data_IF_910239204004
#
_entry.id   IF_910239204004
#
_cell.length_a   1.000
_cell.length_b   1.000
_cell.length_c   1.000
_cell.angle_alpha   90.00
_cell.angle_beta   90.00
_cell.angle_gamma   90.00
#
_symmetry.space_group_name_H-M   'P 1'
#
loop_
_entity.id
_entity.type
_entity.pdbx_description
1 polymer ?
#
# COMPACT_ATOMS: atom_id res chain seq x y z
N UNK A 1 3.36 21.19 15.76
CA UNK A 1 4.20 22.33 15.01
C UNK A 1 3.14 22.80 14.45
N UNK A 2 2.04 22.19 13.45
CA UNK A 2 1.15 22.23 12.83
C UNK A 2 -0.50 23.69 13.74
N UNK A 3 -0.12 23.50 15.03
CA UNK A 3 -0.65 24.43 15.60
C UNK A 3 -0.55 26.11 16.01
N UNK A 4 0.90 25.92 15.37
CA UNK A 4 1.75 27.43 16.16
C UNK A 4 0.89 28.37 14.43
N UNK A 5 0.71 29.59 15.23
CA UNK A 5 0.17 30.39 14.57
C UNK A 5 1.16 31.03 13.40
N UNK A 6 2.82 31.10 13.95
CA UNK A 6 3.58 31.20 12.50
C UNK A 6 3.95 30.33 11.32
N UNK A 7 3.24 28.83 11.66
CA UNK A 7 3.10 27.99 10.47
C UNK A 7 2.14 28.20 9.31
N UNK A 8 2.55 28.40 8.50
CA UNK A 8 1.41 28.94 6.88
C UNK A 8 1.16 27.50 6.76
N UNK A 9 1.85 26.80 6.32
CA UNK A 9 2.06 25.13 5.59
C UNK A 9 2.93 24.21 6.28
N UNK A 10 2.37 22.96 6.61
CA UNK A 10 3.06 21.92 6.69
C UNK A 10 3.31 20.75 5.80
N UNK A 11 3.89 20.18 5.47
CA UNK A 11 4.26 18.87 4.66
C UNK A 11 4.90 17.76 5.07
N UNK A 12 5.03 16.18 4.94
CA UNK A 12 5.93 15.88 4.92
C UNK A 12 6.36 15.28 3.70
N UNK A 13 7.35 15.58 3.68
CA UNK A 13 8.65 14.99 2.44
C UNK A 13 9.02 13.89 2.06
N UNK A 14 10.61 13.90 1.08
CA UNK A 14 11.22 12.87 1.42
C UNK A 14 10.34 11.38 0.91
N UNK A 15 11.20 10.30 1.38
CA UNK A 15 10.36 9.07 0.89
C UNK A 15 9.29 8.89 1.48
N UNK A 16 8.85 9.22 3.19
CA UNK A 16 7.68 9.55 3.43
C UNK A 16 6.48 9.97 2.68
N UNK A 17 6.86 10.96 1.79
CA UNK A 17 5.52 11.71 1.43
C UNK A 17 6.08 11.04 -0.42
N UNK A 18 6.46 10.01 -0.75
CA UNK A 18 6.24 9.14 -1.51
C UNK A 18 5.94 7.70 -1.56
N UNK A 19 6.02 8.05 0.07
CA UNK A 19 4.39 6.35 0.12
C UNK A 19 5.99 5.32 0.02
N UNK A 20 6.92 5.20 0.45
CA UNK A 20 7.98 3.74 0.12
C UNK A 20 7.80 3.10 1.48
N UNK A 21 7.96 1.71 1.48
CA UNK A 21 7.49 0.71 2.17
C UNK A 21 8.36 0.93 3.22
N UNK A 22 9.51 1.61 3.20
CA UNK A 22 10.64 1.77 4.33
C UNK A 22 11.13 3.17 4.53
N UNK A 23 10.91 3.81 5.02
CA UNK A 23 11.53 4.78 5.78
C UNK A 23 12.81 5.45 6.77
N UNK A 24 13.64 6.05 7.08
CA UNK A 24 14.90 5.43 7.39
C UNK A 24 14.76 6.87 8.52
N UNK A 25 14.15 8.57 7.64
CA UNK A 25 14.68 9.26 8.41
C UNK A 25 12.89 10.14 7.92
N UNK A 26 12.69 11.08 8.50
CA UNK A 26 11.31 12.42 8.35
C UNK A 26 11.69 13.56 8.21
N UNK A 27 11.92 13.77 6.90
CA UNK A 27 11.48 15.15 6.12
C UNK A 27 9.86 16.08 6.53
N UNK A 28 10.02 16.93 6.83
CA UNK A 28 8.78 17.68 7.15
C UNK A 28 9.72 19.31 6.63
N UNK A 29 8.66 19.66 5.07
CA UNK A 29 8.62 21.20 5.03
C UNK A 29 7.54 22.32 5.79
N UNK A 30 8.24 23.60 6.35
CA UNK A 30 7.20 24.02 6.49
C UNK A 30 7.47 25.47 5.86
N UNK A 31 6.23 26.53 5.70
CA UNK A 31 6.31 27.53 5.41
C UNK A 31 5.90 28.42 6.76
N UNK A 32 7.10 29.20 7.13
CA UNK A 32 7.02 30.65 8.00
C UNK A 32 7.54 31.78 7.65
N UNK A 33 6.94 32.94 8.02
CA UNK A 33 7.86 34.17 8.34
C UNK A 33 8.36 34.01 9.34
N UNK A 34 8.93 33.30 10.47
CA UNK A 34 9.60 33.35 12.11
C UNK A 34 10.39 31.88 11.95
N UNK A 35 10.96 31.59 10.89
CA UNK A 35 11.61 30.18 11.19
C UNK A 35 12.51 30.14 12.78
N UNK A 36 13.13 30.87 13.24
CA UNK A 36 13.56 30.67 14.32
C UNK A 36 12.56 29.88 15.14
N UNK A 37 11.54 30.90 15.50
CA UNK A 37 10.34 30.28 16.67
C UNK A 37 10.21 29.01 16.37
N UNK A 38 10.13 28.36 14.68
CA UNK A 38 9.91 26.98 14.64
C UNK A 38 11.03 26.29 15.13
N UNK A 39 12.02 26.74 14.88
CA UNK A 39 13.49 25.53 15.18
C UNK A 39 13.70 25.70 16.44
N UNK A 40 12.90 27.11 17.38
CA UNK A 40 13.13 26.90 18.72
C UNK A 40 11.90 25.67 19.40
N UNK A 41 10.97 25.70 18.84
CA UNK A 41 9.50 24.74 19.38
C UNK A 41 10.01 23.42 18.73
N UNK A 42 10.52 22.91 17.95
CA UNK A 42 11.03 21.60 17.60
C UNK A 42 11.95 21.06 18.14
N UNK A 43 12.96 21.83 18.29
CA UNK A 43 14.10 21.17 19.28
C UNK A 43 13.55 21.09 20.75
N UNK A 44 12.94 21.52 21.46
CA UNK A 44 11.96 21.82 22.50
C UNK A 44 10.92 20.64 22.74
N UNK A 45 10.59 19.73 21.81
CA UNK A 45 9.49 18.98 21.72
C UNK A 45 9.48 17.90 23.18
N UNK A 46 8.94 17.17 23.36
CA UNK A 46 9.25 15.90 24.61
C UNK A 46 9.57 15.08 24.27
N UNK A 47 8.75 14.90 23.00
CA UNK A 47 9.92 13.85 22.27
C UNK A 47 11.18 13.66 21.47
N UNK A 48 11.99 14.53 21.75
CA UNK A 48 13.26 15.23 21.66
C UNK A 48 14.11 14.19 22.40
N UNK A 49 15.05 13.45 22.29
CA UNK A 49 16.14 13.01 22.75
C UNK A 49 17.40 13.22 22.57
N UNK A 50 17.47 13.95 21.35
CA UNK A 50 18.90 14.46 21.07
C UNK A 50 18.27 15.38 19.80
N UNK A 51 19.58 16.68 19.88
CA UNK A 51 19.47 17.40 18.66
C UNK A 51 20.78 17.60 18.00
N UNK A 52 20.27 16.65 16.96
CA UNK A 52 21.38 16.54 15.62
C UNK A 52 22.41 17.78 15.70
N UNK A 53 21.21 18.60 15.24
CA UNK A 53 21.95 20.12 14.30
C UNK A 53 20.60 21.01 14.46
N UNK A 54 20.91 22.29 14.58
CA UNK A 54 20.42 23.24 15.00
C UNK A 54 20.47 24.62 13.95
N UNK A 55 19.72 25.04 13.08
CA UNK A 55 20.02 26.42 11.96
C UNK A 55 19.24 26.91 12.01
N UNK A 56 18.94 27.92 11.29
CA UNK A 56 17.72 29.43 11.49
C UNK A 56 17.22 28.69 10.73
N UNK A 57 17.28 27.93 9.06
CA UNK A 57 15.97 27.28 8.26
C UNK A 57 16.06 25.61 8.26
N UNK A 58 16.91 25.45 8.73
CA UNK A 58 16.96 23.71 9.06
C UNK A 58 17.68 23.45 10.36
N UNK A 59 16.67 22.19 10.81
CA UNK A 59 16.92 21.78 12.15
C UNK A 59 16.77 19.92 11.72
N UNK A 60 17.80 19.58 12.88
CA UNK A 60 17.47 17.69 12.90
C UNK A 60 17.57 17.18 14.44
N UNK A 61 16.39 16.42 14.63
CA UNK A 61 16.94 16.22 16.08
C UNK A 61 16.76 14.43 15.62
N UNK A 62 17.30 13.46 16.84
CA UNK A 62 16.28 11.79 17.01
C UNK A 62 15.21 12.32 18.16
N UNK A 63 14.52 11.44 17.98
CA UNK A 63 13.36 11.11 18.66
C UNK A 63 13.90 9.99 19.94
N UNK A 64 12.76 9.84 21.01
CA UNK A 64 12.84 9.04 22.45
C UNK A 64 12.63 7.42 21.29
N UNK A 65 12.33 7.52 20.40
CA UNK A 65 12.06 5.80 19.55
C UNK A 65 13.19 6.09 18.80
N UNK A 66 14.54 6.72 18.73
CA UNK A 66 15.05 6.37 18.46
C UNK A 66 15.71 6.52 16.21
N UNK A 67 14.37 7.57 16.28
CA UNK A 67 13.41 8.15 14.84
C UNK A 67 14.13 9.55 14.46
N UNK A 68 15.22 9.75 13.58
CA UNK A 68 15.62 11.44 13.20
C UNK A 68 14.60 11.59 12.25
N UNK A 69 14.29 13.05 12.27
CA UNK A 69 13.56 13.99 11.79
C UNK A 69 14.32 15.19 11.15
N UNK A 70 13.82 15.28 10.03
CA UNK A 70 14.95 16.64 9.54
C UNK A 70 13.68 17.85 9.13
N UNK A 71 13.67 18.97 9.82
CA UNK A 71 12.61 19.88 9.60
C UNK A 71 13.69 21.01 8.72
N UNK A 72 12.89 21.33 7.25
CA UNK A 72 12.99 22.90 6.51
C UNK A 72 12.37 23.83 6.91
N UNK A 73 12.62 25.21 6.99
CA UNK A 73 11.49 26.15 7.02
C UNK A 73 12.06 26.93 5.58
N UNK A 74 11.00 27.04 4.76
CA UNK A 74 11.16 28.30 3.79
C UNK A 74 10.07 29.48 3.72
N UNK A 75 10.31 30.59 2.73
CA UNK A 75 9.24 31.63 2.31
C UNK A 75 8.18 30.65 1.94
N UNK A 76 6.95 31.47 1.66
CA UNK A 76 6.22 31.00 0.79
C UNK A 76 6.03 30.96 -0.71
N UNK A 77 6.82 31.58 -1.30
CA UNK A 77 7.21 31.59 -2.64
C UNK A 77 8.18 30.91 -2.97
N UNK A 78 8.93 30.17 -2.39
CA UNK A 78 9.93 29.01 -2.72
C UNK A 78 9.31 27.50 -2.10
N UNK A 79 8.00 27.71 -1.52
CA UNK A 79 7.41 26.34 -0.37
C UNK A 79 7.03 25.35 -2.03
N UNK A 80 7.02 25.44 -2.87
CA UNK A 80 6.27 25.00 -4.32
C UNK A 80 7.77 23.96 -4.33
N UNK A 81 8.30 25.31 -4.81
CA UNK A 81 9.96 24.24 -5.11
C UNK A 81 10.56 23.42 -4.21
N UNK A 82 10.48 23.95 -3.16
CA UNK A 82 11.23 23.40 -2.13
C UNK A 82 10.53 21.79 -1.94
N UNK A 83 8.96 21.76 -1.69
CA UNK A 83 8.37 20.62 -1.26
C UNK A 83 8.38 19.61 -2.42
N UNK A 84 8.42 20.28 -3.69
CA UNK A 84 9.01 19.16 -4.87
C UNK A 84 10.41 19.09 -4.70
N UNK A 85 11.74 19.27 -4.48
CA UNK A 85 12.90 19.25 -3.97
C UNK A 85 13.15 18.34 -3.39
N UNK A 86 12.79 18.55 -1.76
CA UNK A 86 12.96 17.82 -0.56
C UNK A 86 12.11 16.63 -1.12
N UNK A 87 10.74 16.80 -1.59
CA UNK A 87 10.14 15.26 -2.06
C UNK A 87 11.14 14.15 -2.96
N UNK A 88 11.89 14.60 -3.47
CA UNK A 88 12.61 13.78 -4.23
C UNK A 88 11.78 12.75 -5.56
N UNK A 89 12.34 11.42 -6.13
CA UNK A 89 13.52 11.08 -5.26
C UNK A 89 14.56 11.86 -6.15
N UNK A 90 15.87 11.54 -5.98
CA UNK A 90 17.15 11.98 -6.37
C UNK A 90 17.08 11.79 -7.70
N UNK A 91 16.93 10.60 -8.60
CA UNK A 91 16.67 10.16 -9.84
C UNK A 91 15.80 11.72 -10.20
N UNK A 92 14.71 11.63 -9.59
CA UNK A 92 13.36 12.36 -10.21
C UNK A 92 14.08 13.79 -10.22
N UNK A 93 14.36 14.39 -9.43
CA UNK A 93 15.22 15.78 -9.47
C UNK A 93 16.28 15.95 -10.44
N UNK A 94 17.10 14.74 -10.13
CA UNK A 94 18.02 15.50 -11.45
C UNK A 94 17.79 15.07 -13.09
N UNK A 95 16.63 14.65 -13.24
CA UNK A 95 15.56 14.30 -15.19
C UNK A 95 15.12 15.77 -14.76
N UNK A 96 14.41 16.07 -13.96
CA UNK A 96 13.90 17.38 -13.61
C UNK A 96 14.89 18.64 -14.20
N UNK A 97 15.64 18.45 -13.27
CA UNK A 97 17.08 19.46 -13.49
C UNK A 97 17.95 19.68 -14.76
N UNK A 98 17.97 18.54 -15.68
CA UNK A 98 18.27 18.29 -16.63
C UNK A 98 17.08 18.71 -18.18
N UNK A 99 16.16 18.32 -17.56
CA UNK A 99 14.42 19.40 -18.56
C UNK A 99 14.39 20.94 -18.23
N UNK A 100 14.67 21.66 -17.54
CA UNK A 100 15.08 22.68 -17.00
C UNK A 100 16.17 23.16 -18.18
N UNK A 101 17.49 22.95 -18.03
CA UNK A 101 18.60 23.08 -18.51
C UNK A 101 18.29 23.05 -19.94
N UNK A 102 17.56 21.91 -20.61
CA UNK A 102 17.18 22.01 -22.55
C UNK A 102 16.21 22.99 -22.20
N UNK A 103 15.13 23.98 -21.74
CA UNK A 103 15.02 24.88 -21.95
C UNK A 103 15.07 26.01 -21.55
N UNK A 104 16.88 26.25 -21.29
CA UNK A 104 17.62 26.97 -20.58
C UNK A 104 17.21 27.84 -19.84
N UNK A 105 16.83 27.03 -18.34
CA UNK A 105 16.43 27.33 -17.14
C UNK A 105 16.79 26.52 -15.94
N UNK A 106 17.01 27.61 -14.94
CA UNK A 106 17.70 27.17 -13.79
C UNK A 106 16.89 26.78 -12.34
N UNK A 107 16.75 24.97 -12.22
CA UNK A 107 16.22 24.75 -11.10
C UNK A 107 17.29 24.23 -9.98
N UNK A 108 16.55 25.12 -9.03
CA UNK A 108 16.59 24.74 -7.02
C UNK A 108 15.55 24.71 -6.65
N UNK A 109 15.84 24.65 -4.69
CA UNK A 109 14.76 24.50 -3.97
C UNK A 109 14.09 25.89 -3.87
N UNK A 110 14.24 26.62 -4.71
CA UNK A 110 13.61 28.37 -4.17
C UNK A 110 12.80 27.93 -5.77
N UNK A 111 12.74 27.73 -6.62
CA UNK A 111 12.15 27.77 -8.13
C UNK A 111 12.65 27.33 -9.26
N UNK A 112 12.07 27.83 -10.39
CA UNK A 112 12.65 27.87 -11.62
C UNK A 112 13.04 29.33 -12.07
N UNK A 113 14.03 29.23 -12.83
CA UNK A 113 14.52 30.91 -13.42
C UNK A 113 14.79 31.13 -14.29
N UNK A 114 14.61 32.03 -15.34
CA UNK A 114 15.18 32.36 -16.44
C UNK A 114 15.99 33.78 -16.31
N UNK A 115 17.39 33.17 -16.52
CA UNK A 115 18.50 33.93 -16.17
C UNK A 115 18.10 34.53 -14.60
N UNK A 116 17.87 35.75 -14.17
CA UNK A 116 17.59 36.07 -12.53
C UNK A 116 16.41 36.32 -12.57
N UNK A 117 15.25 35.98 -13.21
CA UNK A 117 13.72 36.10 -12.59
C UNK A 117 13.50 35.03 -12.67
N UNK A 118 12.80 34.64 -11.61
CA UNK A 118 12.34 33.55 -10.73
C UNK A 118 10.36 33.44 -11.44
N UNK A 119 10.15 32.21 -12.47
CA UNK A 119 9.24 32.33 -12.73
C UNK A 119 8.06 31.42 -12.41
N UNK A 120 8.95 30.50 -11.33
CA UNK A 120 7.99 29.06 -10.90
C UNK A 120 8.28 29.30 -9.50
N UNK A 121 7.81 28.59 -8.81
CA UNK A 121 8.52 28.21 -7.00
C UNK A 121 7.56 28.20 -6.22
N UNK A 122 6.31 28.58 -5.86
CA UNK A 122 5.02 28.81 -4.89
C UNK A 122 4.22 27.41 -4.46
N UNK A 123 4.09 27.03 -5.87
CA UNK A 123 3.22 25.43 -5.69
C UNK A 123 3.77 24.18 -6.86
N UNK A 124 4.07 23.02 -6.13
CA UNK A 124 4.58 22.05 -7.40
C UNK A 124 3.98 21.80 -8.96
N UNK A 125 2.91 22.31 -8.55
CA UNK A 125 1.83 22.52 -10.09
C UNK A 125 2.55 23.36 -11.10
N UNK A 126 2.95 25.01 -10.23
CA UNK A 126 3.68 25.35 -11.53
C UNK A 126 5.15 25.17 -11.54
N UNK A 127 5.97 24.63 -11.02
CA UNK A 127 7.18 23.99 -11.33
C UNK A 127 7.21 22.90 -12.51
N UNK A 128 5.89 21.60 -12.50
CA UNK A 128 5.95 20.97 -13.24
C UNK A 128 5.31 21.92 -14.55
N UNK A 129 4.78 22.84 -14.65
CA UNK A 129 3.63 23.39 -15.65
C UNK A 129 4.77 23.99 -16.51
N UNK A 130 5.81 25.03 -15.63
CA UNK A 130 6.95 25.24 -16.55
C UNK A 130 7.80 25.15 -17.03
N UNK A 131 7.98 23.59 -17.01
CA UNK A 131 8.75 22.52 -17.80
C UNK A 131 7.93 21.63 -18.45
N UNK A 132 6.83 22.17 -18.93
CA UNK A 132 6.02 21.29 -20.01
C UNK A 132 5.42 20.08 -19.36
N UNK A 133 5.59 20.11 -18.05
CA UNK A 133 5.23 18.55 -17.48
C UNK A 133 3.81 18.86 -16.80
N UNK A 134 2.45 18.19 -16.82
CA UNK A 134 1.49 17.80 -15.86
C UNK A 134 2.32 17.42 -14.13
N UNK A 135 1.29 17.56 -13.20
CA UNK A 135 1.59 17.22 -12.01
C UNK A 135 1.97 16.06 -12.04
N UNK A 136 2.97 15.52 -11.38
CA UNK A 136 3.23 13.70 -11.10
C UNK A 136 2.89 13.96 -9.24
N UNK A 137 2.44 13.07 -9.55
CA UNK A 137 2.25 12.25 -7.67
C UNK A 137 3.74 11.76 -6.94
N UNK A 138 3.49 12.19 -5.91
CA UNK A 138 4.78 11.88 -5.48
C UNK A 138 4.76 10.31 -5.49
N UNK A 139 3.95 9.10 -5.43
CA UNK A 139 4.45 8.08 -5.56
C UNK A 139 5.24 7.77 -6.54
N UNK A 140 5.25 8.58 -8.03
CA UNK A 140 5.56 8.33 -9.19
C UNK A 140 7.01 8.79 -9.21
N UNK A 141 7.26 9.52 -8.45
CA UNK A 141 8.69 10.23 -8.54
C UNK A 141 9.55 9.32 -8.15
N UNK A 142 10.01 8.47 -9.08
CA UNK A 142 11.27 7.70 -8.51
C UNK A 142 11.77 7.11 -10.13
N UNK A 143 11.77 7.91 -11.50
CA UNK A 143 12.51 7.76 -12.53
C UNK A 143 12.33 6.64 -13.64
N UNK A 144 10.71 5.97 -13.32
CA UNK A 144 10.50 5.30 -13.99
C UNK A 144 9.28 5.26 -14.64
N UNK A 145 9.11 6.30 -15.72
CA UNK A 145 8.82 6.59 -17.08
C UNK A 145 7.93 7.70 -16.93
N UNK A 146 7.91 8.21 -15.69
CA UNK A 146 6.53 9.61 -15.12
C UNK A 146 6.84 10.86 -15.80
N UNK A 147 7.94 10.78 -16.56
CA UNK A 147 8.47 12.09 -17.41
C UNK A 147 7.57 11.78 -18.90
N UNK A 148 8.72 10.54 -19.32
CA UNK A 148 7.56 10.24 -20.97
C UNK A 148 5.96 10.16 -20.49
N UNK A 149 5.34 9.55 -19.80
CA UNK A 149 3.82 9.76 -19.61
C UNK A 149 3.63 10.87 -19.21
N UNK A 150 4.01 11.67 -18.78
CA UNK A 150 3.52 13.03 -18.54
C UNK A 150 3.41 14.20 -19.51
N UNK A 151 4.48 13.41 -20.54
CA UNK A 151 4.80 14.44 -21.41
C UNK A 151 3.70 13.94 -22.56
N UNK A 152 3.66 12.59 -22.69
CA UNK A 152 2.44 12.16 -23.36
C UNK A 152 0.72 12.15 -22.49
N UNK A 153 0.44 13.10 -21.86
CA UNK A 153 -0.47 12.54 -21.16
C UNK A 153 -1.07 11.55 -20.49
N UNK A 154 0.13 10.73 -20.32
CA UNK A 154 -1.05 9.48 -20.11
C UNK A 154 -0.12 8.68 -18.62
N UNK A 155 -0.11 9.91 -17.67
CA UNK A 155 0.08 9.43 -16.44
C UNK A 155 -1.19 8.68 -15.95
N UNK A 156 -1.09 7.74 -15.15
CA UNK A 156 -2.21 6.88 -14.74
C UNK A 156 -3.11 7.90 -13.63
N UNK A 157 -4.50 7.80 -13.59
CA UNK A 157 -5.60 7.86 -12.69
C UNK A 157 -5.27 7.07 -11.58
N UNK A 158 -4.60 7.38 -10.52
CA UNK A 158 -3.99 6.23 -9.12
C UNK A 158 -5.72 6.05 -8.11
N UNK A 159 -5.44 4.77 -8.28
CA UNK A 159 -6.41 4.37 -7.10
C UNK A 159 -6.20 4.98 -5.84
N UNK A 160 -7.62 5.48 -4.98
CA UNK A 160 -7.50 6.10 -4.03
C UNK A 160 -7.95 4.85 -2.68
N UNK A 161 -8.27 5.30 -1.81
CA UNK A 161 -8.65 4.34 -0.48
C UNK A 161 -9.98 4.64 0.07
N UNK A 162 -10.80 5.83 -0.90
CA UNK A 162 -12.41 5.55 -0.87
C UNK A 162 -12.57 5.07 -2.04
N UNK A 163 -12.16 4.52 -2.97
CA UNK A 163 -12.27 3.86 -4.24
C UNK A 163 -12.41 2.05 -3.55
N UNK A 164 -11.82 1.80 -2.69
CA UNK A 164 -12.07 0.12 -2.14
C UNK A 164 -13.55 -0.24 -1.46
N UNK A 165 -13.99 -0.91 -1.44
CA UNK A 165 -15.32 -1.06 -2.00
C UNK A 165 -15.42 -1.96 -0.50
N UNK A 166 -14.25 -2.71 -0.66
CA UNK A 166 -14.60 -3.96 0.76
C UNK A 166 -12.98 -4.48 1.00
N UNK A 167 -12.89 -5.93 2.08
CA UNK A 167 -11.65 -6.20 2.41
C UNK A 167 -11.87 -7.45 2.29
N UNK A 168 -10.77 -8.27 1.37
CA UNK A 168 -11.18 -9.54 1.46
C UNK A 168 -10.68 -10.60 2.21
N UNK A 169 -9.92 -10.38 2.99
CA UNK A 169 -8.85 -11.16 3.83
C UNK A 169 -8.27 -10.81 5.44
N UNK A 170 -9.27 -11.41 6.47
CA UNK A 170 -9.07 -11.19 7.54
C UNK A 170 -9.72 -12.18 8.17
N UNK A 171 -9.51 -11.95 9.55
CA UNK A 171 -9.52 -13.07 10.51
C UNK A 171 -10.31 -12.96 12.09
N UNK A 172 -11.01 -13.64 12.09
CA UNK A 172 -11.71 -13.59 13.98
C UNK A 172 -11.17 -14.06 14.47
N UNK A 173 -12.00 -14.33 16.23
CA UNK A 173 -11.93 -15.19 17.02
C UNK A 173 -11.88 -16.77 16.92
N UNK A 174 -12.35 -17.40 15.46
CA UNK A 174 -12.46 -18.47 15.19
C UNK A 174 -10.96 -19.23 14.71
N UNK A 175 -10.00 -18.13 14.50
CA UNK A 175 -8.80 -18.56 14.44
C UNK A 175 -8.09 -17.84 15.52
N UNK A 176 -6.81 -16.49 14.67
CA UNK A 176 -5.96 -15.86 15.43
C UNK A 176 -6.32 -14.80 15.70
N UNK A 177 -7.43 -13.82 15.33
CA UNK A 177 -7.73 -12.78 15.60
C UNK A 177 -8.15 -12.78 16.94
N UNK A 178 -8.37 -11.31 17.43
CA UNK A 178 -8.44 -10.82 18.46
C UNK A 178 -10.25 -10.11 18.79
N UNK A 179 -11.07 -9.98 17.67
CA UNK A 179 -11.86 -9.43 17.73
C UNK A 179 -12.94 -10.98 17.27
N UNK A 180 -13.72 -10.23 17.72
CA UNK A 180 -15.46 -11.24 16.73
C UNK A 180 -15.34 -10.92 15.70
N UNK A 181 -16.19 -12.11 14.91
CA UNK A 181 -16.58 -11.75 13.53
C UNK A 181 -17.50 -9.87 13.38
N UNK A 182 -18.49 -10.30 14.33
CA UNK A 182 -19.44 -9.06 14.43
C UNK A 182 -18.56 -7.50 14.91
N UNK A 183 -17.07 -7.43 16.24
CA UNK A 183 -16.92 -6.27 15.49
C UNK A 183 -16.04 -5.75 14.46
N UNK A 184 -15.39 -7.15 13.61
CA UNK A 184 -15.10 -6.90 12.60
C UNK A 184 -16.21 -6.09 11.22
N UNK A 185 -17.43 -7.17 11.45
CA UNK A 185 -18.05 -6.28 10.99
C UNK A 185 -18.47 -4.94 11.03
N UNK A 186 -18.91 -4.35 11.89
CA UNK A 186 -19.59 -3.30 13.03
C UNK A 186 -18.12 -1.98 12.06
N UNK A 187 -16.61 -2.65 12.21
CA UNK A 187 -15.64 -1.27 12.12
C UNK A 187 -15.61 -1.28 10.51
N UNK A 188 -15.77 -2.38 9.79
CA UNK A 188 -15.87 -2.25 8.68
C UNK A 188 -16.87 -1.40 8.01
N UNK A 189 -18.05 -1.40 8.13
CA UNK A 189 -19.03 -0.74 7.77
C UNK A 189 -18.93 0.14 8.32
N UNK A 190 -18.52 1.20 9.54
CA UNK A 190 -17.88 2.31 9.77
C UNK A 190 -16.62 3.06 8.77
N UNK A 191 -15.90 2.10 8.18
CA UNK A 191 -14.87 2.22 7.07
C UNK A 191 -16.10 2.52 5.87
N UNK A 192 -17.01 2.39 5.60
CA UNK A 192 -17.65 2.40 4.45
C UNK A 192 -17.66 1.36 3.30
N UNK A 193 -17.35 0.20 3.68
CA UNK A 193 -17.09 -0.64 3.20
C UNK A 193 -18.82 -1.48 2.70
N UNK A 194 -18.60 -2.11 1.16
CA UNK A 194 -19.98 -2.63 0.76
C UNK A 194 -20.04 -4.49 0.80
N UNK A 195 -18.69 -4.96 0.99
CA UNK A 195 -18.46 -6.18 1.58
C UNK A 195 -17.15 -6.43 2.43
N UNK A 196 -17.47 -7.90 2.99
CA UNK A 196 -15.99 -8.17 3.79
C UNK A 196 -16.13 -9.64 3.73
N UNK A 197 -14.66 -10.55 3.74
CA UNK A 197 -14.57 -11.70 3.32
C UNK A 197 -13.93 -11.98 5.03
N UNK A 198 -14.29 -12.63 5.47
CA UNK A 198 -13.41 -13.33 7.06
C UNK A 198 -13.18 -14.61 6.19
N UNK A 199 -11.54 -14.97 6.62
CA UNK A 199 -11.04 -16.00 5.64
C UNK A 199 -10.06 -16.53 7.03
N UNK A 200 -10.89 -16.95 8.09
CA UNK A 200 -9.52 -17.24 9.19
C UNK A 200 -9.07 -18.81 8.47
N UNK A 201 -8.52 -19.19 8.82
CA UNK A 201 -6.97 -19.91 8.51
C UNK A 201 -7.63 -21.64 8.34
N UNK A 202 -6.82 -22.19 7.92
CA UNK A 202 -7.22 -23.43 7.52
C UNK A 202 -6.69 -24.77 8.74
N UNK A 203 -7.32 -25.89 8.21
CA UNK A 203 -7.01 -26.49 9.53
C UNK A 203 -5.27 -26.94 9.73
N UNK A 204 -4.25 -26.94 8.52
CA UNK A 204 -3.10 -27.31 8.78
C UNK A 204 -2.52 -26.20 9.51
N UNK A 205 -3.11 -24.31 9.54
CA UNK A 205 -1.94 -24.04 10.52
C UNK A 205 -2.23 -24.24 12.29
N UNK A 206 -2.20 -25.22 12.58
CA UNK A 206 -2.63 -25.28 14.15
C UNK A 206 -2.02 -24.73 14.82
N UNK A 207 -0.80 -23.42 14.80
CA UNK A 207 -0.40 -22.61 15.81
C UNK A 207 -1.16 -21.54 15.57
N UNK A 208 -2.36 -21.14 14.42
CA UNK A 208 -3.15 -19.93 14.67
C UNK A 208 -4.68 -20.35 14.76
N UNK A 209 -5.04 -21.85 15.22
CA UNK A 209 -6.00 -22.28 15.87
C UNK A 209 -6.87 -22.43 14.12
N UNK A 210 -5.87 -22.98 12.88
CA UNK A 210 -6.94 -23.44 12.22
C UNK A 210 -7.94 -24.63 11.88
N UNK A 211 -8.99 -24.13 11.00
CA UNK A 211 -10.17 -24.62 11.61
C UNK A 211 -10.49 -26.12 11.03
N UNK A 212 -11.19 -26.96 11.60
CA UNK A 212 -11.07 -27.82 10.10
C UNK A 212 -12.97 -27.80 10.53
N UNK A 213 -13.26 -28.73 9.22
CA UNK A 213 -14.54 -28.71 8.65
C UNK A 213 -15.31 -28.59 9.86
N UNK A 214 -15.64 -29.21 10.51
CA UNK A 214 -16.96 -28.84 11.46
C UNK A 214 -17.28 -27.72 11.84
N UNK A 215 -15.91 -27.24 12.33
CA UNK A 215 -15.61 -25.59 12.84
C UNK A 215 -16.40 -24.81 11.47
N UNK A 216 -15.60 -25.29 10.32
CA UNK A 216 -16.30 -24.09 9.02
C UNK A 216 -17.73 -24.50 9.13
N UNK A 217 -18.50 -25.18 8.97
CA UNK A 217 -19.66 -25.55 9.46
C UNK A 217 -20.45 -24.37 10.61
N UNK A 218 -19.86 -24.48 11.88
CA UNK A 218 -20.76 -23.34 12.38
C UNK A 218 -20.12 -21.77 12.22
N UNK A 219 -19.10 -21.85 11.58
CA UNK A 219 -18.70 -20.43 11.08
C UNK A 219 -19.38 -20.11 10.07
N UNK A 220 -19.94 -20.72 9.26
CA UNK A 220 -21.14 -20.41 8.26
C UNK A 220 -22.61 -19.72 8.59
N UNK A 221 -22.54 -20.92 9.40
CA UNK A 221 -23.95 -20.31 10.04
C UNK A 221 -23.56 -18.98 11.06
N UNK A 222 -22.73 -18.37 12.00
CA UNK A 222 -22.73 -17.36 12.27
C UNK A 222 -22.90 -16.58 11.37
N UNK A 223 -22.38 -16.40 9.74
CA UNK A 223 -21.85 -15.72 9.31
C UNK A 223 -23.26 -15.32 8.30
N UNK A 224 -23.92 -16.34 8.05
CA UNK A 224 -25.37 -16.46 8.09
C UNK A 224 -26.35 -15.69 9.05
N UNK A 225 -26.31 -15.71 10.26
CA UNK A 225 -26.95 -14.77 10.92
C UNK A 225 -26.50 -13.51 11.20
N UNK A 226 -25.15 -13.40 10.80
CA UNK A 226 -24.37 -11.90 10.25
C UNK A 226 -25.27 -11.23 9.02
N UNK A 227 -25.39 -11.45 8.35
CA UNK A 227 -25.80 -11.24 6.94
C UNK A 227 -27.49 -11.24 7.08
N UNK A 228 -28.01 -12.08 7.86
CA UNK A 228 -29.64 -11.67 8.43
C UNK A 228 -29.45 -10.06 9.43
N UNK A 229 -28.83 -9.72 10.03
CA UNK A 229 -28.16 -8.81 11.13
C UNK A 229 -27.93 -7.45 10.25
N UNK A 230 -27.17 -7.87 9.43
CA UNK A 230 -26.52 -6.19 8.60
C UNK A 230 -26.73 -6.65 7.78
N UNK A 231 -27.82 -5.46 7.06
CA UNK A 231 -28.29 -5.78 5.25
C UNK A 231 -27.73 -4.55 4.27
N UNK A 232 -26.93 -3.33 5.05
CA UNK A 232 -26.17 -2.57 4.33
C UNK A 232 -24.61 -3.33 4.72
N UNK A 233 -23.82 -4.17 4.35
CA UNK A 233 -23.03 -5.05 3.91
C UNK A 233 -23.10 -6.36 4.10
N UNK A 234 -22.43 -6.85 3.02
CA UNK A 234 -22.18 -7.93 2.41
C UNK A 234 -21.24 -8.85 3.20
N UNK A 235 -21.42 -9.92 4.11
CA UNK A 235 -20.03 -11.01 4.84
C UNK A 235 -19.78 -12.06 3.66
N UNK A 236 -18.95 -12.58 3.27
CA UNK A 236 -18.43 -13.49 2.34
C UNK A 236 -18.12 -14.78 3.28
N UNK A 237 -18.41 -16.04 2.97
CA UNK A 237 -17.80 -17.08 4.13
C UNK A 237 -16.26 -17.63 3.25
N UNK A 238 -15.30 -17.16 3.68
CA UNK A 238 -14.17 -17.76 3.22
C UNK A 238 -13.24 -18.64 4.35
N UNK A 239 -11.75 -18.80 3.51
CA UNK A 239 -10.81 -19.44 4.37
C UNK A 239 -9.20 -18.91 3.31
N UNK A 240 -8.49 -18.61 4.03
CA UNK A 240 -6.80 -18.88 4.13
C UNK A 240 -6.19 -19.83 3.76
N UNK A 241 -6.64 -20.59 3.19
CA UNK A 241 -6.46 -22.01 2.51
C UNK A 241 -4.79 -22.44 2.62
N UNK A 242 -3.68 -23.07 3.71
CA UNK A 242 -2.46 -23.39 3.32
C UNK A 242 -2.52 -24.22 1.87
N UNK A 243 -1.51 -23.78 1.09
CA UNK A 243 -0.51 -24.75 0.48
C UNK A 243 0.79 -25.10 0.60
N UNK A 244 0.29 -26.73 1.14
CA UNK A 244 1.30 -27.66 1.50
C UNK A 244 3.22 -27.43 0.75
N UNK A 245 3.86 -28.05 1.16
CA UNK A 245 5.02 -28.47 0.67
C UNK A 245 4.97 -28.89 -0.77
N UNK A 246 3.84 -29.68 -1.45
CA UNK A 246 3.84 -30.20 -2.15
C UNK A 246 2.62 -29.50 -3.45
N UNK A 247 2.22 -28.48 -2.95
CA UNK A 247 1.70 -27.42 -3.98
C UNK A 247 -0.15 -28.02 -3.61
N UNK A 248 -0.71 -28.77 -2.34
CA UNK A 248 -2.15 -29.18 -2.32
C UNK A 248 -2.46 -28.09 -1.81
N UNK A 249 -4.01 -28.24 -1.66
CA UNK A 249 -4.53 -26.79 -1.06
C UNK A 249 -4.59 -27.75 0.27
N UNK A 250 -5.11 -27.25 1.91
CA UNK A 250 -5.45 -28.11 2.87
C UNK A 250 -7.02 -28.22 3.19
N UNK A 251 -7.74 -27.99 1.92
CA UNK A 251 -9.36 -28.50 2.25
C UNK A 251 -9.23 -29.23 0.87
N UNK A 252 -10.10 -30.37 0.61
CA UNK A 252 -10.44 -30.77 -0.54
C UNK A 252 -11.60 -29.89 -1.02
N UNK A 253 -11.64 -30.44 -2.99
CA UNK A 253 -12.47 -29.45 -3.48
C UNK A 253 -13.81 -29.51 -2.93
N UNK A 254 -14.65 -30.41 -2.18
CA UNK A 254 -15.74 -30.59 -1.83
C UNK A 254 -15.96 -29.37 -1.04
N UNK A 255 -14.90 -28.87 0.07
CA UNK A 255 -15.34 -27.92 0.92
C UNK A 255 -15.47 -26.71 0.20
N UNK A 256 -14.12 -26.99 -0.82
CA UNK A 256 -13.85 -25.20 -1.23
C UNK A 256 -14.78 -24.92 -1.72
N UNK A 257 -15.39 -25.75 -2.52
CA UNK A 257 -16.88 -25.53 -3.36
C UNK A 257 -17.98 -24.38 -2.29
N UNK A 258 -17.78 -24.68 -1.40
CA UNK A 258 -18.90 -24.37 -0.39
C UNK A 258 -18.20 -22.67 0.35
N UNK A 259 -17.25 -22.23 -0.45
CA UNK A 259 -17.17 -21.08 0.46
C UNK A 259 -17.32 -20.15 -1.09
N UNK A 260 -17.70 -18.99 -0.36
CA UNK A 260 -18.32 -17.73 -1.47
C UNK A 260 -16.66 -16.97 -1.79
N UNK A 261 -15.96 -16.99 -1.46
CA UNK A 261 -14.35 -16.86 -1.33
C UNK A 261 -13.30 -17.95 -0.78
N UNK A 262 -12.28 -18.09 -1.88
CA UNK A 262 -11.17 -19.00 -1.14
C UNK A 262 -9.63 -18.24 -1.47
N UNK A 263 -8.60 -17.91 -0.51
CA UNK A 263 -7.77 -17.74 -0.69
C UNK A 263 -6.74 -18.37 -0.22
N UNK A 264 -5.71 -18.51 -0.49
CA UNK A 264 -4.45 -19.59 -0.73
C UNK A 264 -3.30 -19.18 -0.49
N UNK A 265 -2.56 -19.65 0.23
CA UNK A 265 -1.13 -18.73 1.37
C UNK A 265 -0.21 -20.20 1.72
N UNK A 266 0.95 -19.51 1.23
CA UNK A 266 2.32 -20.40 1.93
C UNK A 266 2.39 -19.78 3.46
N UNK A 267 2.36 -20.58 4.02
CA UNK A 267 2.97 -20.45 5.79
C UNK A 267 4.04 -21.32 5.97
N UNK A 268 4.31 -22.30 5.14
CA UNK A 268 5.55 -22.97 5.51
C UNK A 268 6.63 -23.47 4.45
N UNK A 269 7.82 -24.05 4.49
CA UNK A 269 8.57 -24.10 3.42
C UNK A 269 8.98 -23.09 2.66
N UNK A 270 9.41 -22.09 3.18
CA UNK A 270 9.75 -20.30 2.66
C UNK A 270 11.67 -20.69 2.07
N UNK A 271 12.28 -21.26 2.45
CA UNK A 271 13.37 -21.77 1.85
C UNK A 271 13.59 -23.03 0.90
N UNK A 272 12.30 -23.05 0.16
CA UNK A 272 12.34 -24.28 -0.87
C UNK A 272 12.76 -23.35 -2.42
N UNK A 273 13.64 -24.08 -2.98
CA UNK A 273 14.29 -23.31 -4.19
C UNK A 273 12.92 -23.43 -5.02
N UNK A 274 13.44 -21.42 -5.70
CA UNK A 274 12.39 -20.78 -6.45
C UNK A 274 11.49 -21.83 -7.52
N UNK A 275 12.26 -22.96 -8.09
CA UNK A 275 11.00 -23.52 -9.03
C UNK A 275 10.37 -24.34 -8.36
N UNK A 276 10.25 -24.82 -6.75
CA UNK A 276 9.37 -25.46 -6.31
C UNK A 276 8.13 -24.46 -5.62
N UNK A 277 8.52 -23.17 -5.22
CA UNK A 277 7.87 -22.10 -4.99
C UNK A 277 6.84 -21.77 -5.64
N UNK A 278 7.86 -21.63 -6.92
CA UNK A 278 6.62 -21.34 -8.08
C UNK A 278 5.41 -22.19 -8.46
N UNK A 279 6.10 -23.60 -8.75
CA UNK A 279 5.06 -24.94 -8.94
C UNK A 279 4.00 -24.94 -7.48
N UNK A 280 3.86 -24.44 -6.54
CA UNK A 280 2.91 -24.84 -5.30
C UNK A 280 2.03 -23.50 -5.41
N UNK A 281 2.48 -22.39 -6.12
CA UNK A 281 1.66 -21.09 -6.47
C UNK A 281 0.95 -21.90 -7.74
N UNK A 282 1.57 -22.10 -8.87
CA UNK A 282 0.98 -22.10 -9.92
C UNK A 282 -0.06 -23.48 -9.48
N UNK A 283 0.23 -24.35 -9.07
CA UNK A 283 -0.98 -25.48 -8.23
C UNK A 283 -2.20 -24.59 -7.97
N UNK A 284 -2.19 -24.17 -6.94
CA UNK A 284 -2.93 -23.46 -6.35
C UNK A 284 -3.93 -22.76 -7.15
N UNK A 285 -3.42 -21.66 -8.14
CA UNK A 285 -3.67 -20.71 -9.06
C UNK A 285 -4.65 -21.84 -10.01
N UNK A 286 -4.13 -22.80 -10.43
CA UNK A 286 -4.89 -24.00 -10.99
C UNK A 286 -5.91 -24.31 -10.77
N UNK A 287 -6.04 -24.17 -9.30
CA UNK A 287 -7.52 -25.18 -9.04
C UNK A 287 -8.52 -24.09 -9.22
N UNK A 288 -9.60 -24.71 -9.26
CA UNK A 288 -11.20 -23.58 -10.03
C UNK A 288 -11.94 -23.26 -8.60
N UNK A 289 -11.31 -22.98 -7.21
CA UNK A 289 -12.15 -22.76 -6.75
C UNK A 289 -11.18 -21.30 -5.95
N UNK A 290 -9.96 -21.63 -5.74
CA UNK A 290 -9.13 -20.30 -5.56
C UNK A 290 -9.06 -18.96 -6.32
N UNK A 291 -9.43 -18.01 -5.30
CA UNK A 291 -9.99 -16.51 -6.15
C UNK A 291 -8.31 -15.40 -5.93
N UNK A 292 -7.43 -15.71 -4.80
CA UNK A 292 -6.43 -15.21 -4.48
C UNK A 292 -5.28 -15.83 -4.16
N UNK A 293 -4.12 -15.51 -4.63
CA UNK A 293 -2.80 -15.39 -3.49
C UNK A 293 -2.76 -14.50 -2.71
N UNK A 294 -2.31 -15.02 -1.81
CA UNK A 294 -2.41 -13.88 -0.42
C UNK A 294 -0.63 -13.68 -0.11
N UNK A 295 -0.30 -12.57 0.05
CA UNK A 295 1.11 -12.15 -0.18
C UNK A 295 2.29 -12.90 -0.59
N UNK A 296 1.95 -12.63 -1.63
CA UNK A 296 2.18 -13.98 -2.59
C UNK A 296 3.86 -14.28 -2.25
N UNK A 297 4.85 -13.13 -1.68
CA UNK A 297 6.16 -13.34 -1.27
C UNK A 297 6.41 -13.99 0.16
N UNK A 298 5.65 -13.85 0.44
CA UNK A 298 5.76 -14.30 2.03
C UNK A 298 6.63 -13.67 2.96
N UNK A 299 6.98 -12.47 2.49
CA UNK A 299 7.65 -11.28 2.96
C UNK A 299 7.08 -10.59 4.61
N UNK A 300 8.07 -10.90 5.46
CA UNK A 300 7.64 -10.07 7.23
C UNK A 300 8.97 -9.12 7.20
N UNK A 301 8.92 -7.69 7.00
CA UNK A 301 9.97 -6.73 7.25
C UNK A 301 10.74 -7.15 8.83
N UNK A 302 12.01 -7.26 8.61
CA UNK A 302 13.08 -7.44 10.14
C UNK A 302 13.00 -8.45 10.30
N UNK A 303 12.19 -10.20 9.71
CA UNK A 303 11.67 -11.38 10.58
C UNK A 303 12.26 -12.56 9.25
N UNK A 304 11.91 -12.29 8.10
CA UNK A 304 12.00 -13.08 6.90
C UNK A 304 11.57 -12.10 5.11
N UNK A 305 12.57 -12.59 4.96
CA UNK A 305 13.06 -11.72 3.48
C UNK A 305 12.03 -13.16 2.50
N UNK A 306 11.84 -11.82 1.40
CA UNK A 306 10.75 -12.18 0.32
C UNK A 306 11.45 -13.77 -0.06
N UNK A 307 10.81 -14.92 -0.52
CA UNK A 307 11.03 -16.22 -1.16
C UNK A 307 11.24 -15.79 -2.53
N UNK A 308 11.82 -16.20 -3.27
CA UNK A 308 12.10 -16.42 -4.88
C UNK A 308 11.15 -17.10 -5.48
N UNK A 309 10.53 -16.54 -6.80
CA UNK A 309 9.52 -17.48 -7.30
C UNK A 309 9.87 -16.90 -9.26
N UNK A 310 9.25 -17.25 -10.34
CA UNK A 310 9.06 -17.52 -11.30
C UNK A 310 8.05 -16.39 -11.68
N UNK A 311 8.11 -15.25 -11.60
CA UNK A 311 7.08 -13.84 -11.42
C UNK A 311 6.33 -13.92 -13.24
N UNK A 312 7.42 -14.29 -13.73
CA UNK A 312 6.22 -14.55 -15.60
C UNK A 312 5.77 -15.46 -15.46
N UNK A 313 6.19 -16.45 -14.92
CA UNK A 313 5.28 -18.16 -15.06
C UNK A 313 4.17 -17.52 -14.00
N UNK A 314 4.15 -17.22 -12.76
CA UNK A 314 3.02 -17.23 -12.28
C UNK A 314 1.85 -15.76 -12.34
N UNK A 315 2.50 -14.66 -12.98
CA UNK A 315 1.53 -14.32 -13.67
C UNK A 315 0.71 -14.50 -14.84
N UNK A 316 1.52 -15.22 -15.77
CA UNK A 316 1.31 -16.12 -16.77
C UNK A 316 -0.04 -16.87 -16.38
N UNK A 317 -0.06 -18.09 -15.47
CA UNK A 317 -0.89 -18.90 -15.17
C UNK A 317 -1.94 -17.93 -14.29
N UNK A 318 -1.79 -16.95 -13.36
CA UNK A 318 -2.88 -16.13 -12.37
C UNK A 318 -3.80 -15.47 -13.37
N UNK A 319 -3.48 -15.36 -15.00
CA UNK A 319 -4.16 -14.50 -15.46
C UNK A 319 -5.24 -15.59 -16.51
N UNK A 320 -4.56 -16.64 -16.54
CA UNK A 320 -5.18 -17.84 -17.64
C UNK A 320 -6.24 -18.34 -16.40
N UNK A 321 -6.13 -18.54 -15.22
CA UNK A 321 -7.01 -19.11 -14.54
C UNK A 321 -8.09 -18.12 -13.94
N UNK A 322 -7.99 -16.89 -13.76
CA UNK A 322 -8.53 -15.39 -13.16
C UNK A 322 -8.10 -15.61 -11.65
N UNK A 323 -6.81 -15.61 -11.41
CA UNK A 323 -6.91 -15.54 -10.07
C UNK A 323 -6.05 -14.42 -9.85
N UNK A 324 -6.90 -13.46 -8.70
CA UNK A 324 -5.68 -12.20 -8.21
C UNK A 324 -4.74 -12.27 -7.15
N UNK A 325 -3.73 -11.61 -7.59
CA UNK A 325 -2.74 -11.62 -6.46
C UNK A 325 -2.87 -10.17 -5.88
N UNK A 326 -2.50 -10.54 -4.18
CA UNK A 326 -2.69 -10.06 -3.08
C UNK A 326 -1.85 -8.65 -3.32
N UNK A 327 -1.97 -7.36 -3.15
CA UNK A 327 -1.26 -6.84 -2.08
C UNK A 327 -1.57 -6.27 -0.74
N UNK A 328 -0.95 -7.12 0.55
CA UNK A 328 -0.83 -7.17 1.60
C UNK A 328 -0.62 -5.81 2.13
N UNK A 329 -1.82 -5.01 2.86
CA UNK A 329 -1.59 -3.59 3.59
C UNK A 329 -0.77 -3.50 4.83
N UNK A 330 -0.20 -4.85 5.51
CA UNK A 330 0.06 -4.75 6.90
C UNK A 330 1.10 -4.27 6.52
N UNK A 331 1.77 -3.40 7.68
CA UNK A 331 2.83 -2.85 7.17
C UNK A 331 4.37 -3.84 7.57
N UNK A 332 4.21 -4.77 8.28
CA UNK A 332 5.46 -5.53 8.76
C UNK A 332 5.43 -6.60 7.01
N UNK A 333 4.52 -6.23 6.04
CA UNK A 333 4.51 -7.91 4.89
C UNK A 333 4.49 -5.94 3.26
N UNK A 334 3.46 -5.48 3.42
CA UNK A 334 3.42 -4.62 2.39
C UNK A 334 3.66 -5.66 1.06
N UNK A 335 3.05 -6.74 0.86
CA UNK A 335 3.67 -7.76 0.14
C UNK A 335 2.55 -8.06 -1.05
N UNK A 336 2.52 -7.76 -2.84
CA UNK A 336 3.47 -7.67 -3.04
C UNK A 336 3.51 -6.11 -3.15
N UNK A 337 5.51 -6.25 -3.21
CA UNK A 337 6.15 -4.37 -3.24
C UNK A 337 5.48 -3.82 -4.70
N UNK A 338 5.58 -2.47 -4.84
CA UNK A 338 5.18 -1.74 -5.64
C UNK A 338 5.92 -2.53 -7.05
N UNK A 339 7.25 -2.71 -7.08
CA UNK A 339 7.30 -3.52 -8.33
C UNK A 339 6.82 -4.78 -8.66
N UNK A 340 6.85 -5.52 -8.38
CA UNK A 340 5.88 -6.86 -8.33
C UNK A 340 4.47 -6.18 -8.81
N UNK A 341 4.26 -5.34 -8.28
CA UNK A 341 2.66 -5.06 -8.31
C UNK A 341 2.15 -4.44 -9.42
N UNK A 342 3.09 -3.42 -10.00
CA UNK A 342 3.33 -2.98 -11.69
C UNK A 342 4.00 -4.19 -12.37
N UNK A 343 4.37 -5.11 -12.38
CA UNK A 343 4.39 -6.59 -13.20
C UNK A 343 3.51 -6.71 -13.25
N UNK A 344 2.76 -7.20 -12.50
CA UNK A 344 1.28 -7.85 -12.52
C UNK A 344 0.36 -7.44 -13.78
N UNK A 345 0.56 -5.97 -13.12
CA UNK A 345 -0.73 -4.96 -13.92
C UNK A 345 -0.27 -5.14 -15.80
N UNK A 346 1.09 -5.11 -15.56
CA UNK A 346 1.28 -5.17 -17.29
C UNK A 346 1.37 -6.37 -17.49
N UNK A 347 1.25 -7.54 -16.79
CA UNK A 347 0.95 -8.87 -17.33
C UNK A 347 -0.70 -8.86 -17.64
N UNK A 348 -1.20 -8.01 -17.12
CA UNK A 348 -3.07 -8.20 -16.95
C UNK A 348 -3.71 -9.03 -15.65
N UNK A 349 -2.66 -9.13 -14.98
CA UNK A 349 -3.22 -10.10 -13.48
C UNK A 349 -4.10 -8.74 -12.87
N UNK A 350 -5.23 -9.29 -12.82
CA UNK A 350 -6.21 -8.85 -11.13
C UNK A 350 -5.58 -8.63 -9.90
N UNK A 351 -5.30 -7.37 -9.36
CA UNK A 351 -4.81 -6.86 -8.06
C UNK A 351 -5.69 -6.95 -7.27
N UNK A 352 -5.52 -7.42 -6.06
CA UNK A 352 -6.48 -7.11 -4.70
C UNK A 352 -5.81 -6.54 -3.72
N UNK A 353 -5.98 -5.41 -2.73
CA UNK A 353 -5.75 -4.87 -1.93
C UNK A 353 -6.23 -5.18 -0.82
N UNK A 354 -5.84 -6.14 0.64
CA UNK A 354 -6.63 -6.19 1.17
C UNK A 354 -5.83 -6.22 2.77
N UNK A 355 -6.33 -5.99 4.07
CA UNK A 355 -5.77 -5.55 5.47
C UNK A 355 -4.79 -7.01 5.96
N UNK A 356 -5.29 -7.83 5.90
CA UNK A 356 -4.84 -9.11 6.40
C UNK A 356 -4.91 -9.33 8.12
N UNK A 357 -6.31 -8.31 8.48
CA UNK A 357 -7.04 -7.53 9.91
C UNK A 357 -6.90 -8.77 11.01
N UNK A 358 -6.69 -8.98 11.59
CA UNK A 358 -6.16 -9.95 12.70
C UNK A 358 -7.44 -9.03 14.45
N UNK A 359 -7.14 -7.78 14.26
CA UNK A 359 -8.41 -7.03 14.96
C UNK A 359 -8.50 -5.53 14.28
N UNK A 360 -9.86 -4.96 14.78
CA UNK A 360 -10.20 -4.08 14.27
C UNK A 360 -9.33 -2.65 13.82
N UNK A 361 -8.34 -2.55 14.50
CA UNK A 361 -7.87 -1.62 14.43
C UNK A 361 -6.63 -1.52 12.99
N UNK A 362 -6.73 -2.63 13.09
CA UNK A 362 -5.86 -3.26 11.11
C UNK A 362 -6.53 -3.21 10.18
N UNK A 363 -7.56 -2.63 10.12
CA UNK A 363 -8.90 -2.29 8.75
C UNK A 363 -8.23 -0.95 8.55
N UNK A 364 -7.78 0.02 9.81
CA UNK A 364 -7.10 1.41 9.19
C UNK A 364 -5.90 1.08 8.09
N UNK A 365 -5.06 0.13 7.84
CA UNK A 365 -4.10 -0.16 7.45
C UNK A 365 -4.39 -0.15 5.83
N UNK A 366 -5.07 -0.45 5.05
CA UNK A 366 -5.62 -0.49 3.76
C UNK A 366 -4.85 0.72 3.20
N UNK A 367 -4.92 1.79 3.70
CA UNK A 367 -4.24 2.94 3.02
C UNK A 367 -2.94 3.03 2.41
N UNK A 368 -2.01 1.69 3.39
CA UNK A 368 -0.35 1.49 2.63
C UNK A 368 -0.30 0.57 1.84
N UNK A 369 -1.39 -0.35 1.81
CA UNK A 369 -1.54 -1.54 0.31
C UNK A 369 -2.19 -0.39 -0.72
N UNK A 370 -2.77 0.72 -0.48
CA UNK A 370 -2.94 2.08 -1.60
C UNK A 370 -1.79 2.38 -1.87
N UNK A 371 -1.09 2.77 -0.92
CA UNK A 371 -0.01 3.65 -1.28
C UNK A 371 1.11 2.47 -1.97
N UNK A 372 1.08 1.60 -1.83
CA UNK A 372 2.03 0.76 -3.06
C UNK A 372 1.48 0.59 -4.06
N UNK A 373 0.05 0.36 -4.01
CA UNK A 373 -0.79 0.25 -5.88
C UNK A 373 -0.19 1.27 -6.05
N UNK A 374 -0.84 2.19 -5.32
CA UNK A 374 0.01 3.99 -6.27
C UNK A 374 1.57 3.90 -7.03
N UNK A 375 2.12 3.60 -6.32
CA UNK A 375 3.59 3.30 -6.52
C UNK A 375 3.57 2.55 -7.42
N UNK A 376 3.14 1.53 -7.66
CA UNK A 376 2.80 0.20 -9.33
C UNK A 376 1.79 0.96 -9.69
N UNK A 377 1.32 2.03 -9.99
CA UNK A 377 0.95 2.90 -10.90
C UNK A 377 -0.60 1.97 -11.25
N UNK A 378 -0.68 2.14 -10.02
CA UNK A 378 -2.37 1.34 -10.62
C UNK A 378 -3.67 1.94 -10.48
N UNK A 379 -4.43 1.68 -11.17
CA UNK A 379 -5.59 2.43 -11.25
C UNK A 379 -6.78 1.60 -10.90
N UNK A 380 -7.94 2.11 -10.33
CA UNK A 380 -9.03 1.33 -9.83
C UNK A 380 -9.64 0.79 -10.88
N UNK A 381 -9.30 0.34 -12.04
CA UNK A 381 -9.99 -0.68 -12.94
C UNK A 381 -8.91 -1.97 -13.09
N UNK A 382 -7.53 -1.78 -12.41
CA UNK A 382 -6.83 -3.06 -12.21
C UNK A 382 -7.07 -3.75 -10.92
N UNK A 383 -7.73 -3.12 -9.66
CA UNK A 383 -7.99 -3.67 -8.82
C UNK A 383 -9.48 -4.11 -8.33
N UNK A 384 -9.24 -5.51 -7.90
CA UNK A 384 -10.46 -6.35 -8.15
C UNK A 384 -11.33 -5.91 -7.38
N UNK A 385 -10.88 -5.09 -5.65
CA UNK A 385 -12.07 -5.00 -4.58
C UNK A 385 -12.63 -3.58 -4.83
N UNK A 386 -12.16 -2.67 -5.98
CA UNK A 386 -12.73 -1.75 -6.22
C UNK A 386 -14.10 -1.60 -6.79
N UNK A 387 -14.86 -2.48 -7.17
CA UNK A 387 -15.99 -2.99 -7.87
C UNK A 387 -16.69 -2.89 -6.62
N UNK A 388 -17.92 -2.52 -6.31
CA UNK A 388 -18.87 -2.97 -6.08
C UNK A 388 -19.68 -4.03 -6.15
N UNK A 389 -20.16 -5.06 -4.70
CA UNK A 389 -20.34 -6.19 -4.84
C UNK A 389 -21.04 -6.98 -5.78
N UNK A 390 -22.10 -6.27 -6.69
CA UNK A 390 -23.09 -6.62 -7.22
C UNK A 390 -22.00 -6.97 -8.94
N UNK A 391 -20.65 -6.41 -8.86
CA UNK A 391 -20.05 -6.27 -10.24
C UNK A 391 -18.61 -7.19 -9.42
N UNK A 392 -18.52 -7.63 -8.29
CA UNK A 392 -17.29 -8.41 -7.79
C UNK A 392 -17.44 -10.05 -8.14
N UNK A 393 -16.22 -10.33 -9.12
CA UNK A 393 -15.95 -11.30 -10.01
C UNK A 393 -15.14 -12.60 -9.06
N UNK A 394 -15.54 -13.29 -7.77
CA UNK A 394 -15.07 -14.19 -7.30
C UNK A 394 -15.25 -15.61 -8.28
N UNK A 395 -14.81 -16.50 -8.23
CA UNK A 395 -15.16 -17.72 -8.96
C UNK A 395 -16.42 -18.43 -8.43
N UNK A 396 -16.62 -18.84 -7.51
CA UNK A 396 -18.24 -19.05 -6.35
C UNK A 396 -18.94 -18.13 -6.37
N UNK A 397 -18.73 -17.07 -6.75
CA UNK A 397 -19.79 -15.90 -6.77
C UNK A 397 -20.83 -15.78 -8.33
N UNK A 398 -20.71 -16.63 -9.16
CA UNK A 398 -20.68 -16.85 -10.55
C UNK A 398 -22.24 -16.47 -10.58
#
# INVERSE_FOLDING_TARGET
LEKLKDVKKINPAGSLRRMKDTVRDIDILISSNNPQKIMDVFTTLADVKDVIAKGLTKSSIRTKDNIQIDIRVVDELSYGASLMYFTGSKEHNIKLRQLAIKHGLKLNEYGIFKAEKRIAGKTEEEMYKALGLSYIEPELREDRGEFEASLKGALPNLVKVEDIKGDLHMHSTWSDGGNSMEEMVIKSRGLGYEYIAITDHSQGLKIAGGLNTHELGLKRKEIDELNKKYKDIKILFGSEVDIDSDGNLDYPDSVLGEMDIVIAAIHAGFKQPSATITKRIIKACQNKYVDIIAHPTGRLWGSRDAYDMDFEEVFKVALDTNTALEINSFPERLDMNDINSRMAKEAGVKIVINTDSHIVENLSMMKFGVAVARRAWLEKKDILNTAIFSKLKLKNLG
#
